data_IF_210649948872
#
_entry.id   IF_210649948872
#
_cell.length_a   1.000
_cell.length_b   1.000
_cell.length_c   1.000
_cell.angle_alpha   90.00
_cell.angle_beta   90.00
_cell.angle_gamma   90.00
#
_symmetry.space_group_name_H-M   'P 1'
#
loop_
_entity.id
_entity.type
_entity.pdbx_description
1 polymer ?
#
# COMPACT_ATOMS: atom_id res chain seq x y z
N UNK A 1 -53.23 -9.35 6.70
CA UNK A 1 -52.07 -10.04 6.05
C UNK A 1 -52.70 -9.95 4.42
N UNK A 2 -51.70 -8.78 3.66
CA UNK A 2 -52.02 -8.19 2.44
C UNK A 2 -50.56 -7.76 1.73
N UNK A 3 -49.40 -8.17 2.44
CA UNK A 3 -48.33 -7.57 1.69
C UNK A 3 -46.72 -8.89 1.62
N UNK A 4 -47.83 -9.82 1.31
CA UNK A 4 -46.99 -10.95 0.88
C UNK A 4 -46.71 -11.53 -0.40
N UNK A 5 -48.15 -10.81 -0.74
CA UNK A 5 -48.43 -11.43 -2.39
C UNK A 5 -48.06 -10.50 -3.58
N UNK A 6 -47.56 -9.31 -2.94
CA UNK A 6 -46.58 -8.56 -4.13
C UNK A 6 -44.93 -8.69 -4.30
N UNK A 7 -44.64 -9.57 -3.13
CA UNK A 7 -43.10 -10.17 -3.34
C UNK A 7 -43.06 -10.95 -4.01
N UNK A 8 -43.94 -11.90 -4.45
CA UNK A 8 -44.03 -13.26 -5.59
C UNK A 8 -44.38 -13.19 -6.71
N UNK A 9 -45.43 -11.32 -7.08
CA UNK A 9 -45.46 -11.46 -7.86
C UNK A 9 -44.67 -10.65 -8.83
N UNK A 10 -43.47 -10.02 -7.99
CA UNK A 10 -41.81 -9.54 -9.09
C UNK A 10 -41.19 -10.66 -9.43
N UNK A 11 -41.29 -11.78 -8.53
CA UNK A 11 -40.39 -12.95 -8.67
C UNK A 11 -40.73 -13.52 -10.19
N UNK A 12 -42.07 -13.77 -10.64
CA UNK A 12 -42.79 -14.63 -11.97
C UNK A 12 -42.28 -13.92 -12.82
N UNK A 13 -42.40 -12.31 -12.56
CA UNK A 13 -41.88 -11.71 -14.08
C UNK A 13 -40.36 -11.54 -14.85
N UNK A 14 -39.31 -12.56 -13.96
CA UNK A 14 -38.34 -13.04 -14.77
C UNK A 14 -38.16 -14.42 -14.56
N UNK A 15 -39.46 -15.11 -14.75
CA UNK A 15 -39.24 -16.42 -15.60
C UNK A 15 -40.23 -17.33 -16.57
N UNK A 16 -41.17 -16.31 -17.13
CA UNK A 16 -41.86 -16.44 -18.26
C UNK A 16 -41.77 -15.86 -19.58
N UNK A 17 -40.78 -15.14 -19.72
CA UNK A 17 -40.61 -14.24 -20.96
C UNK A 17 -39.65 -14.12 -22.01
N UNK A 18 -39.98 -16.21 -22.24
CA UNK A 18 -39.27 -16.62 -23.41
C UNK A 18 -40.16 -16.25 -25.05
N UNK A 19 -40.31 -14.90 -25.66
CA UNK A 19 -39.90 -15.45 -26.87
C UNK A 19 -39.78 -13.85 -27.66
N UNK A 20 -38.73 -13.63 -28.15
CA UNK A 20 -38.82 -12.18 -29.09
C UNK A 20 -36.96 -11.74 -29.16
N UNK A 21 -36.36 -12.62 -30.30
CA UNK A 21 -35.45 -12.05 -30.76
C UNK A 21 -35.23 -11.00 -30.89
N UNK A 22 -34.29 -10.12 -29.93
CA UNK A 22 -34.12 -8.82 -30.29
C UNK A 22 -33.53 -8.22 -28.28
N UNK A 23 -31.77 -8.21 -28.91
CA UNK A 23 -30.94 -7.81 -27.82
C UNK A 23 -31.25 -6.22 -27.17
N UNK A 24 -32.23 -6.12 -26.14
CA UNK A 24 -32.35 -5.19 -25.22
C UNK A 24 -31.88 -5.23 -23.77
N UNK A 25 -31.38 -6.14 -23.76
CA UNK A 25 -30.97 -6.63 -22.73
C UNK A 25 -29.45 -6.79 -22.53
N UNK A 26 -28.70 -7.62 -23.39
CA UNK A 26 -27.31 -7.82 -23.48
C UNK A 26 -26.21 -7.04 -23.10
N UNK A 27 -26.95 -5.48 -22.62
CA UNK A 27 -25.87 -4.39 -22.21
C UNK A 27 -26.40 -3.68 -21.11
N UNK A 28 -27.70 -4.90 -20.42
CA UNK A 28 -27.95 -4.41 -18.91
C UNK A 28 -27.63 -5.43 -18.14
N UNK A 29 -27.21 -6.57 -18.18
CA UNK A 29 -26.66 -7.83 -17.62
C UNK A 29 -25.46 -7.42 -16.92
N UNK A 30 -24.66 -7.61 -18.21
CA UNK A 30 -23.33 -6.67 -17.66
C UNK A 30 -23.17 -5.71 -16.87
N UNK A 31 -23.79 -4.81 -16.65
CA UNK A 31 -23.61 -3.70 -15.69
C UNK A 31 -24.30 -4.00 -14.55
N UNK A 32 -25.34 -4.79 -14.44
CA UNK A 32 -25.90 -5.36 -13.02
C UNK A 32 -24.62 -6.19 -12.37
N UNK A 33 -24.23 -6.77 -13.57
CA UNK A 33 -22.78 -8.02 -12.89
C UNK A 33 -21.96 -6.90 -12.50
N UNK A 34 -21.41 -6.18 -12.94
CA UNK A 34 -19.90 -5.22 -12.56
C UNK A 34 -20.49 -4.32 -11.49
N UNK A 35 -22.01 -3.81 -11.50
CA UNK A 35 -22.31 -3.13 -10.45
C UNK A 35 -22.42 -3.96 -8.98
N UNK A 36 -22.82 -5.10 -9.29
CA UNK A 36 -22.87 -6.19 -8.36
C UNK A 36 -21.64 -6.18 -7.74
N UNK A 37 -20.69 -6.66 -8.41
CA UNK A 37 -19.37 -7.19 -8.04
C UNK A 37 -18.35 -5.97 -7.41
N UNK A 38 -18.63 -4.45 -7.59
CA UNK A 38 -18.07 -3.51 -6.79
C UNK A 38 -18.85 -3.33 -5.81
N UNK A 39 -20.28 -3.55 -5.33
CA UNK A 39 -20.27 -3.76 -3.90
C UNK A 39 -20.26 -4.91 -3.44
N UNK A 40 -20.42 -5.95 -4.11
CA UNK A 40 -19.35 -7.37 -3.02
C UNK A 40 -17.79 -6.70 -2.87
N UNK A 41 -17.20 -5.92 -3.74
CA UNK A 41 -15.45 -5.64 -3.57
C UNK A 41 -15.65 -4.67 -2.30
N UNK A 42 -16.68 -3.47 -2.16
CA UNK A 42 -16.89 -2.88 -1.25
C UNK A 42 -16.81 -3.45 0.18
N UNK A 43 -17.85 -4.75 -0.23
CA UNK A 43 -18.71 -5.38 1.10
C UNK A 43 -17.41 -5.63 2.32
N UNK A 44 -16.78 -6.78 0.91
CA UNK A 44 -15.27 -7.73 0.97
C UNK A 44 -14.16 -6.56 1.75
N UNK A 45 -14.20 -5.32 1.67
CA UNK A 45 -13.01 -4.41 2.18
C UNK A 45 -13.47 -3.95 3.21
N UNK A 46 -14.98 -3.50 3.25
CA UNK A 46 -15.48 -2.70 4.79
C UNK A 46 -15.55 -4.32 6.01
N UNK A 47 -15.56 -5.56 5.42
CA UNK A 47 -15.51 -6.63 6.14
C UNK A 47 -14.29 -7.33 7.19
N UNK A 48 -12.99 -6.38 6.20
CA UNK A 48 -11.75 -7.16 5.92
C UNK A 48 -11.44 -8.06 5.30
N UNK A 49 -12.54 -9.02 4.50
CA UNK A 49 -12.06 -10.02 3.46
C UNK A 49 -11.37 -9.56 2.58
N UNK A 50 -9.90 -9.23 2.82
CA UNK A 50 -9.15 -8.96 1.44
C UNK A 50 -8.73 -10.30 1.09
N UNK A 51 -8.80 -11.48 1.31
CA UNK A 51 -8.10 -12.68 0.77
C UNK A 51 -9.34 -12.89 -0.21
N UNK A 52 -11.04 -12.85 -0.22
CA UNK A 52 -11.42 -12.61 -1.63
C UNK A 52 -11.06 -11.76 -2.47
N UNK A 53 -10.15 -10.69 -2.35
CA UNK A 53 -10.03 -9.93 -3.36
C UNK A 53 -8.36 -10.17 -3.89
N UNK A 54 -7.76 -10.35 -3.01
CA UNK A 54 -6.14 -10.96 -3.40
C UNK A 54 -6.03 -12.21 -4.01
N UNK A 55 -7.09 -12.89 -3.97
CA UNK A 55 -7.19 -14.59 -4.62
C UNK A 55 -7.68 -14.50 -5.75
N UNK A 56 -7.81 -13.40 -6.81
CA UNK A 56 -8.03 -12.99 -8.10
C UNK A 56 -7.57 -11.69 -8.38
N UNK A 57 -6.11 -11.68 -8.45
CA UNK A 57 -5.57 -10.43 -9.03
C UNK A 57 -6.05 -10.18 -10.66
N UNK A 58 -6.20 -10.89 -11.16
CA UNK A 58 -6.99 -11.24 -12.64
C UNK A 58 -8.36 -10.13 -12.96
N UNK A 59 -8.36 -10.64 -11.94
CA UNK A 59 -9.85 -9.69 -12.23
C UNK A 59 -10.35 -8.57 -11.19
N UNK A 60 -9.46 -8.20 -10.31
CA UNK A 60 -9.57 -7.22 -9.30
C UNK A 60 -9.12 -5.80 -10.35
N UNK A 61 -9.95 -4.66 -9.65
CA UNK A 61 -9.77 -3.56 -10.31
C UNK A 61 -8.24 -3.14 -9.49
N UNK A 62 -7.05 -2.21 -10.08
CA UNK A 62 -6.24 -2.01 -9.33
C UNK A 62 -6.54 -1.22 -8.07
N UNK A 63 -7.33 -0.38 -7.94
CA UNK A 63 -7.55 0.37 -6.57
C UNK A 63 -8.11 -0.35 -5.46
N UNK A 64 -9.21 -1.27 -5.45
CA UNK A 64 -9.71 -2.41 -4.74
C UNK A 64 -8.29 -3.30 -4.34
N UNK A 65 -7.72 -3.78 -5.38
CA UNK A 65 -6.67 -4.91 -4.85
C UNK A 65 -5.40 -4.30 -4.30
N UNK A 66 -5.22 -2.80 -4.22
CA UNK A 66 -4.18 -1.79 -3.90
C UNK A 66 -4.78 -1.56 -1.84
N UNK A 67 -6.23 -1.66 -2.19
CA UNK A 67 -6.95 -1.25 -0.94
C UNK A 67 -6.80 -2.27 0.11
N UNK A 68 -7.30 -3.78 -0.59
CA UNK A 68 -7.21 -5.18 -0.08
C UNK A 68 -5.70 -5.52 0.01
N UNK A 69 -4.67 -5.36 -0.43
CA UNK A 69 -2.97 -5.60 -0.16
C UNK A 69 -2.65 -4.55 1.29
N UNK A 70 -3.22 -3.29 1.14
CA UNK A 70 -2.83 -2.93 2.19
C UNK A 70 -3.45 -2.93 3.34
N UNK A 71 -4.78 -3.63 3.00
CA UNK A 71 -5.28 -3.99 4.33
C UNK A 71 -4.50 -5.27 4.88
N UNK A 72 -4.39 -6.13 3.82
CA UNK A 72 -3.80 -7.78 4.48
C UNK A 72 -2.59 -7.70 5.16
N UNK A 73 -1.67 -6.27 4.42
CA UNK A 73 -0.61 -5.91 5.24
C UNK A 73 -0.96 -5.21 6.73
N UNK A 74 -2.09 -4.93 6.99
CA UNK A 74 -2.65 -4.59 8.17
C UNK A 74 -2.78 -3.16 8.25
N UNK A 75 -2.46 -2.29 7.21
CA UNK A 75 -2.62 -0.59 7.23
C UNK A 75 -3.62 -0.37 5.75
N UNK A 76 -4.87 -0.63 7.32
CA UNK A 76 -6.24 0.31 6.45
C UNK A 76 -6.04 1.67 6.21
N UNK A 77 -6.12 1.59 4.41
CA UNK A 77 -5.74 3.20 4.01
C UNK A 77 -6.45 4.75 4.79
N UNK A 78 -7.89 3.91 5.47
CA UNK A 78 -8.88 5.25 5.85
C UNK A 78 -7.71 5.29 7.53
N UNK A 79 -7.17 4.54 8.28
CA UNK A 79 -6.46 4.78 9.55
C UNK A 79 -5.13 5.52 9.19
N UNK A 80 -4.52 4.62 7.83
CA UNK A 80 -3.02 5.64 7.45
C UNK A 80 -3.10 6.93 7.31
N UNK A 81 -4.26 7.38 5.85
CA UNK A 81 -4.53 8.95 5.83
C UNK A 81 -5.03 9.56 6.94
N UNK A 82 -5.72 9.31 8.40
CA UNK A 82 -5.93 9.63 9.82
C UNK A 82 -4.76 9.93 9.90
N UNK A 83 -3.56 8.74 10.41
CA UNK A 83 -2.87 9.11 10.85
C UNK A 83 -1.65 9.67 10.27
N UNK A 84 -1.91 9.72 9.30
CA UNK A 84 -0.68 11.27 8.27
C UNK A 84 -1.27 12.33 8.39
N UNK A 85 -2.62 12.41 8.19
CA UNK A 85 -3.06 13.86 8.74
C UNK A 85 -2.53 14.22 10.32
N UNK A 86 -2.67 13.14 11.34
CA UNK A 86 -2.54 14.21 13.02
C UNK A 86 -0.72 14.60 12.80
N UNK A 87 -0.40 13.25 11.90
CA UNK A 87 1.51 13.95 11.53
C UNK A 87 1.74 15.10 10.87
N UNK A 88 0.53 15.53 9.67
CA UNK A 88 0.70 16.86 9.17
C UNK A 88 0.06 18.01 10.20
N UNK A 89 -0.37 17.94 11.40
CA UNK A 89 -0.84 18.76 12.14
C UNK A 89 0.18 18.79 13.17
N UNK A 90 1.36 18.34 13.11
CA UNK A 90 2.59 18.31 14.68
C UNK A 90 3.03 19.26 13.78
N UNK A 91 4.52 19.16 14.61
CA UNK A 91 5.57 20.24 14.35
C UNK A 91 6.91 19.91 13.54
N UNK A 92 6.79 18.56 13.53
CA UNK A 92 8.13 17.59 12.72
C UNK A 92 7.14 16.62 11.69
N UNK A 93 7.58 17.24 10.42
CA UNK A 93 7.05 16.47 9.35
C UNK A 93 7.46 15.23 8.62
N UNK A 94 8.89 15.11 9.35
CA UNK A 94 9.37 13.88 8.22
C UNK A 94 8.85 12.89 9.93
N UNK A 95 8.92 13.27 10.42
CA UNK A 95 8.33 12.21 11.96
C UNK A 95 7.03 11.17 11.37
N UNK A 96 7.45 10.37 11.22
CA UNK A 96 6.30 9.35 10.56
C UNK A 96 6.09 8.58 12.19
N UNK A 97 6.93 8.49 13.40
CA UNK A 97 6.47 7.67 14.58
C UNK A 97 5.50 7.35 14.88
N UNK A 98 4.09 8.01 14.16
CA UNK A 98 2.91 7.70 14.55
C UNK A 98 2.48 7.27 13.48
N UNK A 99 2.57 7.21 12.42
CA UNK A 99 2.42 5.98 11.41
C UNK A 99 2.67 4.51 11.72
N UNK A 100 4.07 4.78 12.16
CA UNK A 100 4.87 3.52 12.40
C UNK A 100 4.55 2.51 13.74
N UNK A 101 4.22 3.47 14.61
CA UNK A 101 3.38 3.06 15.88
C UNK A 101 2.37 2.16 16.23
N UNK A 102 1.64 2.87 15.50
CA UNK A 102 -0.41 2.75 15.78
C UNK A 102 -0.74 1.83 14.89
N UNK A 103 0.12 0.65 13.31
CA UNK A 103 -0.66 0.16 12.89
C UNK A 103 0.05 -1.15 12.82
N UNK A 104 -0.50 -2.12 12.80
CA UNK A 104 -0.01 -3.33 12.96
C UNK A 104 0.30 -3.42 11.38
N UNK A 105 1.59 -4.41 11.18
CA UNK A 105 2.02 -4.56 10.03
C UNK A 105 2.14 -6.39 10.11
N UNK A 106 1.79 -6.60 8.91
CA UNK A 106 1.97 -8.27 8.47
C UNK A 106 2.75 -7.95 7.22
N UNK A 107 3.93 -8.82 7.11
CA UNK A 107 5.18 -9.06 6.62
C UNK A 107 4.94 -9.87 5.55
N UNK A 108 4.23 -10.91 5.63
CA UNK A 108 3.52 -11.83 4.51
C UNK A 108 2.83 -11.03 3.52
N UNK A 109 2.18 -10.20 3.82
CA UNK A 109 1.67 -9.13 2.28
C UNK A 109 2.36 -8.60 1.45
N UNK A 110 3.97 -9.01 1.03
CA UNK A 110 4.99 -7.57 0.52
C UNK A 110 4.36 -7.82 -0.86
N UNK A 111 4.10 -9.39 -1.28
CA UNK A 111 4.13 -9.43 -2.49
C UNK A 111 2.58 -9.25 -3.40
N UNK A 112 1.65 -8.98 -2.53
CA UNK A 112 0.39 -8.66 -2.69
C UNK A 112 0.76 -6.94 -2.67
N UNK A 113 1.09 -6.53 -2.19
CA UNK A 113 1.65 -4.73 -2.65
C UNK A 113 2.21 -4.77 -3.55
N UNK A 114 3.48 -5.37 -3.69
CA UNK A 114 4.47 -5.34 -4.67
C UNK A 114 3.34 -5.61 -6.11
N UNK A 115 2.38 -6.25 -5.83
CA UNK A 115 1.45 -7.19 -7.43
C UNK A 115 0.57 -5.85 -7.49
N UNK A 116 0.05 -5.41 -6.39
CA UNK A 116 -1.02 -4.01 -6.39
C UNK A 116 -0.39 -2.58 -6.95
N UNK A 117 1.10 -2.50 -6.59
CA UNK A 117 2.22 -1.42 -7.06
C UNK A 117 2.24 -1.71 -8.84
N UNK A 118 2.20 -2.72 -9.55
CA UNK A 118 2.32 -3.30 -10.61
C UNK A 118 1.41 -3.18 -11.37
N UNK A 119 -0.06 -3.35 -10.64
CA UNK A 119 -1.20 -2.93 -11.34
C UNK A 119 -1.71 -1.55 -11.27
N UNK A 120 -1.33 -0.32 -10.32
CA UNK A 120 -1.47 0.66 -10.11
C UNK A 120 -0.85 1.42 -11.42
N UNK A 121 0.75 1.09 -11.67
CA UNK A 121 1.53 1.76 -12.71
C UNK A 121 0.82 1.19 -13.97
N UNK A 122 0.53 0.02 -14.41
CA UNK A 122 -0.31 -0.19 -15.65
C UNK A 122 -1.72 0.71 -15.17
N UNK A 123 -1.92 1.04 -14.77
CA UNK A 123 -3.05 1.70 -15.09
C UNK A 123 -2.95 2.81 -15.14
N UNK A 124 -1.73 3.42 -14.49
CA UNK A 124 -1.62 4.86 -14.83
C UNK A 124 -0.83 5.40 -15.95
N UNK A 125 -0.04 4.03 -16.50
CA UNK A 125 -0.28 4.23 -18.40
C UNK A 125 -1.16 4.46 -19.05
N UNK A 126 -2.39 4.20 -18.89
CA UNK A 126 -3.52 4.48 -19.08
C UNK A 126 -4.06 5.38 -18.82
N UNK A 127 -4.07 6.05 -17.89
CA UNK A 127 -5.14 7.12 -17.53
C UNK A 127 -4.00 7.82 -16.02
N UNK A 128 -2.60 8.49 -17.06
CA UNK A 128 -1.97 9.25 -16.05
C UNK A 128 -2.20 10.24 -15.50
N UNK A 129 -3.11 10.89 -15.58
CA UNK A 129 -3.90 12.42 -14.64
C UNK A 129 -4.61 11.70 -13.83
N UNK A 130 -5.22 10.38 -13.35
CA UNK A 130 -5.63 9.85 -12.14
C UNK A 130 -5.18 10.13 -10.87
N UNK A 131 -5.72 11.15 -10.59
CA UNK A 131 -5.48 11.47 -9.03
C UNK A 131 -6.00 10.18 -7.87
N UNK A 132 -7.05 9.26 -8.64
CA UNK A 132 -6.94 8.46 -7.21
C UNK A 132 -6.14 7.14 -7.26
N UNK A 133 -5.53 7.00 -8.66
CA UNK A 133 -4.64 6.37 -9.13
C UNK A 133 -3.24 6.07 -8.39
N UNK A 134 -2.90 7.75 -8.90
CA UNK A 134 -1.87 8.57 -8.04
C UNK A 134 -1.54 8.33 -6.29
N UNK A 135 -2.81 8.68 -5.59
CA UNK A 135 -2.71 8.93 -4.70
C UNK A 135 -2.66 7.27 -4.15
N UNK A 136 -3.50 6.14 -4.73
CA UNK A 136 -3.29 5.00 -4.18
C UNK A 136 -2.02 4.38 -4.46
N UNK A 137 -0.92 4.70 -5.52
CA UNK A 137 0.19 3.87 -5.41
C UNK A 137 1.46 4.70 -4.35
N UNK A 138 1.05 5.63 -4.02
CA UNK A 138 1.71 6.89 -2.98
C UNK A 138 1.51 5.95 -1.46
N UNK A 139 0.08 5.54 -1.46
CA UNK A 139 -0.25 5.05 -0.10
C UNK A 139 0.69 3.66 0.04
N UNK A 140 0.20 2.89 -1.10
CA UNK A 140 0.60 1.35 -1.15
C UNK A 140 2.21 1.43 -0.88
N UNK A 141 2.57 2.39 -1.98
CA UNK A 141 4.77 2.36 -1.59
C UNK A 141 4.86 2.47 -0.22
N UNK A 142 4.32 3.46 0.42
CA UNK A 142 3.95 4.00 2.00
C UNK A 142 4.36 2.30 2.99
N UNK A 143 3.35 1.62 2.61
CA UNK A 143 2.70 0.74 2.99
C UNK A 143 3.68 -0.79 2.57
N UNK A 144 4.15 -0.66 1.56
CA UNK A 144 5.58 -1.25 0.78
C UNK A 144 6.57 -0.99 1.48
N UNK A 145 7.20 0.21 2.04
CA UNK A 145 8.41 0.71 2.76
C UNK A 145 8.24 0.03 4.37
N UNK A 146 6.96 0.43 5.11
CA UNK A 146 7.06 0.18 6.41
C UNK A 146 7.27 -1.49 6.30
N UNK A 147 6.54 -2.18 5.79
CA UNK A 147 6.51 -3.60 5.79
C UNK A 147 7.41 -4.54 5.42
N UNK A 148 8.26 -3.95 4.41
CA UNK A 148 9.70 -4.56 3.73
C UNK A 148 10.50 -4.42 4.95
N UNK A 149 11.03 -3.28 5.43
CA UNK A 149 11.72 -2.92 6.58
C UNK A 149 11.71 -3.42 7.76
N UNK A 150 10.09 -3.72 7.77
CA UNK A 150 9.66 -4.54 9.24
C UNK A 150 10.14 -6.04 9.22
N UNK A 151 10.25 -6.34 7.66
CA UNK A 151 10.76 -7.84 7.40
C UNK A 151 12.14 -7.97 7.77
N UNK A 152 12.47 -7.35 7.19
CA UNK A 152 14.09 -6.56 7.34
C UNK A 152 14.45 -7.15 8.93
N UNK A 153 14.18 -5.98 9.91
CA UNK A 153 14.00 -6.48 11.25
C UNK A 153 14.01 -7.96 11.75
N UNK A 154 12.78 -8.89 11.25
CA UNK A 154 12.41 -10.00 11.81
C UNK A 154 13.79 -10.65 11.62
N UNK A 155 14.27 -10.84 9.92
CA UNK A 155 15.30 -11.53 9.12
C UNK A 155 16.70 -11.35 10.17
N UNK A 156 16.74 -10.04 10.65
CA UNK A 156 18.02 -9.40 11.87
C UNK A 156 17.70 -9.92 12.96
N UNK A 157 16.78 -10.53 12.98
CA UNK A 157 16.37 -11.05 14.69
C UNK A 157 16.49 -10.11 15.68
N UNK A 158 15.81 -8.75 15.55
CA UNK A 158 15.81 -7.47 16.17
C UNK A 158 15.17 -8.02 17.51
N UNK A 159 15.68 -7.78 19.02
CA UNK A 159 15.04 -8.50 19.99
C UNK A 159 13.71 -7.71 20.54
N UNK A 160 12.89 -8.65 20.60
CA UNK A 160 11.39 -7.87 21.07
C UNK A 160 10.93 -7.20 20.04
N UNK A 161 10.86 -7.65 18.49
CA UNK A 161 9.75 -7.07 17.49
C UNK A 161 8.64 -7.55 17.39
N UNK A 162 7.72 -7.36 17.52
CA UNK A 162 5.99 -7.36 17.90
C UNK A 162 5.54 -6.61 16.33
N UNK A 163 5.88 -6.97 15.41
CA UNK A 163 4.60 -6.09 14.76
C UNK A 163 3.11 -6.02 14.81
N UNK A 164 2.38 -6.52 15.79
CA UNK A 164 0.81 -7.33 16.22
C UNK A 164 0.46 -5.54 16.29
N UNK A 165 0.99 -4.83 16.99
CA UNK A 165 0.72 -2.92 17.34
C UNK A 165 1.63 -2.13 16.03
N UNK A 166 2.77 -2.72 15.70
CA UNK A 166 3.17 -1.60 14.84
C UNK A 166 4.93 -1.69 15.12
N UNK A 167 5.30 -1.06 14.79
CA UNK A 167 6.89 -0.71 15.20
C UNK A 167 6.99 0.57 16.16
N UNK A 168 7.41 0.33 17.91
CA UNK A 168 7.60 1.34 18.46
C UNK A 168 8.87 2.55 18.30
N UNK A 169 9.48 3.47 18.20
CA UNK A 169 10.24 4.39 18.52
C UNK A 169 11.78 3.37 18.37
N UNK A 170 11.87 2.28 19.80
CA UNK A 170 12.47 1.73 20.25
C UNK A 170 12.51 0.53 19.31
N UNK A 171 11.99 -0.01 18.72
CA UNK A 171 11.94 -1.00 17.39
C UNK A 171 12.69 -0.68 16.66
N UNK A 172 12.09 0.67 16.06
CA UNK A 172 12.64 1.42 14.80
C UNK A 172 14.13 1.93 14.92
N UNK A 173 14.49 2.58 16.21
CA UNK A 173 16.18 2.30 16.43
C UNK A 173 16.80 1.30 16.53
N UNK A 174 16.25 -0.11 16.85
CA UNK A 174 16.80 -1.13 16.74
C UNK A 174 17.18 -1.83 15.28
N UNK A 175 16.15 -1.43 14.38
CA UNK A 175 15.73 -1.90 13.24
C UNK A 175 17.16 -1.41 12.67
N UNK A 176 17.24 0.16 12.48
CA UNK A 176 17.77 1.26 12.07
C UNK A 176 19.37 0.48 12.74
N UNK A 177 19.48 0.52 13.93
CA UNK A 177 21.60 0.29 13.94
C UNK A 177 21.37 -1.06 13.54
N UNK A 178 20.21 -2.82 13.27
CA UNK A 178 21.14 -3.83 13.04
C UNK A 178 21.35 -3.31 11.16
N UNK A 179 20.83 -2.46 10.71
CA UNK A 179 20.96 -2.19 9.18
C UNK A 179 21.92 -1.73 9.08
N UNK A 180 22.15 -0.39 9.54
CA UNK A 180 23.82 0.21 9.52
C UNK A 180 24.64 -0.41 10.12
N UNK A 181 24.65 -1.47 10.74
CA UNK A 181 25.62 -2.37 11.34
C UNK A 181 26.38 -3.34 10.36
N UNK A 182 25.59 -3.80 9.24
CA UNK A 182 25.63 -4.45 8.33
C UNK A 182 27.37 -4.73 7.37
N UNK A 183 28.22 -4.82 7.44
CA UNK A 183 29.27 -4.38 6.45
C UNK A 183 28.84 -4.70 4.90
N UNK A 184 29.55 -3.38 4.19
CA UNK A 184 29.18 -3.22 2.66
C UNK A 184 28.91 -4.60 2.01
N UNK A 185 29.86 -5.54 2.56
CA UNK A 185 30.10 -6.85 1.68
C UNK A 185 29.07 -7.55 1.73
N UNK A 186 28.25 -7.50 2.20
CA UNK A 186 27.10 -8.21 3.15
C UNK A 186 25.81 -8.04 2.77
N UNK A 187 25.63 -6.86 2.31
CA UNK A 187 24.08 -5.48 2.32
C UNK A 187 23.30 -6.77 1.29
N UNK A 188 24.06 -6.94 -0.23
CA UNK A 188 23.15 -7.94 -1.14
C UNK A 188 22.60 -9.36 -0.52
N UNK A 189 23.44 -9.90 0.35
CA UNK A 189 22.25 -10.90 1.09
C UNK A 189 21.50 -11.13 2.67
N UNK A 190 22.74 -9.98 3.14
CA UNK A 190 21.46 -9.77 4.77
C UNK A 190 20.35 -8.66 4.49
N UNK A 191 20.31 -7.72 3.39
CA UNK A 191 19.20 -6.63 3.40
C UNK A 191 17.78 -7.63 2.34
N UNK A 192 17.75 -9.32 2.11
CA UNK A 192 16.72 -9.25 1.21
C UNK A 192 15.62 -9.20 2.12
N UNK A 193 14.48 -8.71 1.30
CA UNK A 193 12.87 -9.09 1.53
C UNK A 193 12.73 -10.47 0.27
N UNK A 194 11.62 -10.82 0.78
CA UNK A 194 11.25 -12.18 0.52
C UNK A 194 9.79 -11.62 -0.42
N UNK A 195 9.74 -11.04 -1.59
CA UNK A 195 8.93 -10.47 -2.53
C UNK A 195 8.05 -11.53 -3.45
N UNK A 196 7.94 -12.65 -3.36
CA UNK A 196 7.15 -13.84 -3.99
C UNK A 196 6.69 -15.01 -3.11
N UNK A 197 5.60 -15.47 -2.95
CA UNK A 197 5.72 -16.70 -1.94
C UNK A 197 5.95 -18.15 -3.15
N UNK A 198 7.09 -17.47 -3.91
CA UNK A 198 8.04 -18.42 -5.03
C UNK A 198 9.79 -18.84 -4.37
N UNK A 199 9.57 -17.53 -3.65
CA UNK A 199 11.40 -17.34 -2.96
C UNK A 199 12.48 -16.28 -3.72
N UNK A 200 11.63 -15.79 -4.20
CA UNK A 200 12.00 -14.10 -4.83
C UNK A 200 12.79 -13.30 -3.75
N UNK A 201 13.90 -12.94 -3.59
CA UNK A 201 14.16 -12.31 -2.61
C UNK A 201 14.49 -10.99 -3.76
N UNK A 202 14.24 -9.66 -3.05
CA UNK A 202 14.82 -8.51 -3.58
C UNK A 202 15.36 -7.46 -2.65
N UNK A 203 16.48 -6.77 -3.11
CA UNK A 203 17.13 -5.96 -1.60
C UNK A 203 16.02 -4.85 -1.49
N UNK A 204 16.18 -4.81 0.08
CA UNK A 204 15.39 -3.41 0.80
C UNK A 204 15.88 -2.55 -0.17
N UNK A 205 16.94 -2.15 -0.36
CA UNK A 205 17.65 -0.56 -0.92
C UNK A 205 16.53 -0.48 -2.18
N UNK A 206 16.09 -1.51 -3.00
CA UNK A 206 15.90 -1.57 -4.50
C UNK A 206 14.18 -1.55 -3.70
N UNK A 207 13.51 -2.04 -2.67
CA UNK A 207 12.38 -1.73 -3.02
C UNK A 207 12.12 -0.14 -2.60
N UNK A 208 12.58 -0.11 -1.53
CA UNK A 208 12.15 1.68 -1.07
C UNK A 208 12.82 2.51 -1.67
N UNK A 209 14.23 2.30 -2.69
CA UNK A 209 13.90 3.29 -4.13
C UNK A 209 12.88 3.05 -5.18
N UNK A 210 12.17 2.09 -5.87
CA UNK A 210 10.66 2.13 -6.06
C UNK A 210 9.87 2.69 -5.13
N UNK A 211 9.52 2.94 -4.03
CA UNK A 211 8.59 3.13 -3.21
C UNK A 211 8.92 4.42 -2.71
N UNK A 212 9.84 5.31 -2.89
CA UNK A 212 10.84 6.80 -2.80
C UNK A 212 9.94 7.40 -3.94
N UNK A 213 10.40 6.79 -4.54
CA UNK A 213 10.08 7.25 -6.55
C UNK A 213 8.25 7.17 -6.84
N UNK A 214 7.92 6.57 -6.55
CA UNK A 214 6.40 6.47 -6.26
C UNK A 214 5.53 7.12 -5.66
N UNK A 215 6.12 7.62 -4.87
CA UNK A 215 5.73 8.56 -3.52
C UNK A 215 6.08 10.16 -4.17
N UNK A 216 7.32 10.22 -4.43
CA UNK A 216 7.49 11.49 -4.79
C UNK A 216 6.95 12.26 -6.17
N UNK A 217 6.80 11.13 -7.36
CA UNK A 217 6.33 11.41 -8.64
C UNK A 217 4.84 11.17 -8.60
N UNK A 218 4.13 11.14 -7.67
CA UNK A 218 2.47 10.78 -7.33
C UNK A 218 2.01 11.58 -6.54
N UNK A 219 2.87 12.37 -5.80
CA UNK A 219 2.65 13.87 -4.80
C UNK A 219 1.77 14.74 -5.62
N UNK A 220 1.55 14.42 -6.89
CA UNK A 220 0.65 15.75 -7.66
C UNK A 220 -0.39 15.57 -7.38
N UNK A 221 -1.12 14.48 -7.14
CA UNK A 221 -2.28 13.80 -6.49
C UNK A 221 -3.12 14.90 -5.75
N UNK A 222 -2.36 15.11 -4.66
CA UNK A 222 -2.44 16.58 -3.34
C UNK A 222 -2.28 17.69 -3.70
N UNK A 223 -3.13 18.76 -3.45
CA UNK A 223 -2.84 20.29 -3.92
C UNK A 223 -1.90 20.61 -3.39
N UNK A 224 -0.81 21.55 -3.86
CA UNK A 224 0.33 21.99 -3.58
C UNK A 224 0.61 22.39 -2.33
N UNK A 225 -0.72 22.98 -1.55
CA UNK A 225 -0.42 23.10 -0.48
C UNK A 225 -1.19 22.00 0.48
N UNK A 226 -0.98 21.18 0.49
CA UNK A 226 -1.66 19.89 1.06
C UNK A 226 -0.73 20.13 2.11
N UNK A 227 -1.00 19.77 3.29
CA UNK A 227 -0.12 19.30 4.59
C UNK A 227 0.49 17.69 4.70
N UNK A 228 -0.58 16.76 4.29
CA UNK A 228 -0.53 15.51 3.77
C UNK A 228 0.83 15.05 2.51
N UNK A 229 0.50 16.15 1.82
CA UNK A 229 1.85 16.42 0.93
C UNK A 229 3.20 16.79 1.47
N UNK A 230 3.26 17.72 2.15
CA UNK A 230 4.11 17.85 2.81
C UNK A 230 5.07 16.79 3.45
N UNK A 231 4.35 16.56 4.38
CA UNK A 231 4.64 14.73 4.93
C UNK A 231 5.39 14.00 4.25
N UNK A 232 4.35 13.40 3.42
CA UNK A 232 5.02 12.35 2.18
C UNK A 232 6.04 12.64 1.84
N UNK A 233 6.55 14.13 1.36
CA UNK A 233 7.61 14.40 0.76
C UNK A 233 8.62 14.65 1.35
N UNK A 234 8.25 15.18 2.75
CA UNK A 234 9.56 14.96 3.89
C UNK A 234 9.94 14.51 4.28
N UNK A 235 9.66 13.17 4.56
CA UNK A 235 9.83 11.61 5.34
C UNK A 235 10.40 10.74 3.92
N UNK A 236 9.92 11.66 2.72
CA UNK A 236 10.69 10.50 1.50
C UNK A 236 11.68 11.20 1.11
N UNK A 237 11.80 12.49 0.62
CA UNK A 237 12.61 13.82 0.31
C UNK A 237 12.73 14.97 1.02
N UNK A 238 14.28 15.06 1.12
CA UNK A 238 14.78 15.97 1.99
C UNK A 238 15.79 15.44 3.21
N UNK A 239 16.19 16.98 3.80
CA UNK A 239 17.43 16.40 4.53
C UNK A 239 17.45 15.61 5.72
N UNK A 240 16.37 15.09 6.37
CA UNK A 240 15.67 14.06 7.39
C UNK A 240 15.11 12.80 6.45
N UNK A 241 14.96 12.77 5.18
CA UNK A 241 14.15 11.83 4.53
C UNK A 241 14.62 10.79 4.51
N UNK A 242 13.69 9.46 3.71
CA UNK A 242 15.21 8.39 3.19
C UNK A 242 15.80 8.61 1.89
N UNK A 243 15.22 9.47 0.91
CA UNK A 243 16.14 10.27 -0.18
C UNK A 243 16.73 11.35 -0.01
N UNK A 244 18.10 12.07 1.18
CA UNK A 244 17.85 12.72 1.46
C UNK A 244 19.62 13.58 0.58
N UNK A 245 20.00 13.20 0.17
CA UNK A 245 20.59 13.66 -0.70
C UNK A 245 20.66 13.72 -2.23
N UNK A 246 18.89 13.41 -2.39
CA UNK A 246 18.09 13.55 -3.46
C UNK A 246 19.22 12.93 -4.46
N UNK A 247 19.80 11.68 -4.61
CA UNK A 247 20.78 11.33 -5.21
C UNK A 247 19.92 9.92 -6.42
N UNK A 248 19.90 10.41 -7.56
CA UNK A 248 19.35 9.18 -8.48
C UNK A 248 20.43 8.62 -9.43
N UNK A 249 19.85 7.58 -9.74
CA UNK A 249 20.65 6.36 -11.06
C UNK A 249 20.90 7.42 -12.13
N UNK A 250 21.03 6.04 -13.32
CA UNK A 250 21.53 7.05 -14.50
C UNK A 250 20.07 6.77 -15.31
N UNK A 251 18.80 6.23 -14.77
CA UNK A 251 17.68 5.72 -15.57
C UNK A 251 16.90 7.01 -14.49
N UNK A 252 17.52 8.19 -13.39
CA UNK A 252 16.68 9.37 -12.81
C UNK A 252 15.86 8.83 -11.60
N UNK A 253 15.91 7.42 -11.04
CA UNK A 253 15.44 6.87 -9.95
C UNK A 253 16.33 7.31 -9.16
N UNK A 254 15.65 7.76 -7.76
CA UNK A 254 15.58 7.91 -6.57
C UNK A 254 16.81 6.44 -5.74
N UNK A 255 18.20 6.69 -5.57
CA UNK A 255 19.45 6.15 -4.69
C UNK A 255 19.04 6.00 -3.72
N UNK A 256 19.07 4.59 -3.18
CA UNK A 256 18.30 4.77 -1.51
C UNK A 256 19.92 3.93 -0.95
N UNK A 257 20.26 4.42 -0.12
CA UNK A 257 21.07 3.96 0.55
C UNK A 257 20.80 2.86 1.91
N UNK A 258 21.19 1.70 2.51
CA UNK A 258 21.39 0.95 3.72
C UNK A 258 22.18 2.13 4.92
N UNK A 259 22.16 3.23 4.68
CA UNK A 259 22.55 4.16 5.88
C UNK A 259 21.46 4.83 6.19
N UNK A 260 21.07 5.53 4.76
CA UNK A 260 19.82 6.44 4.88
C UNK A 260 18.63 5.70 5.76
N UNK A 261 18.57 4.20 5.40
CA UNK A 261 16.97 3.57 5.71
C UNK A 261 18.04 3.35 7.51
N UNK A 262 19.02 3.47 7.73
CA UNK A 262 19.34 3.32 8.98
C UNK A 262 19.18 4.67 9.51
N UNK A 263 19.67 5.31 9.11
CA UNK A 263 19.54 6.69 9.83
C UNK A 263 18.27 7.31 10.03
N UNK A 264 17.63 6.94 9.38
CA UNK A 264 15.51 7.26 9.16
C UNK A 264 15.13 6.67 10.14
N UNK A 265 15.26 5.25 10.21
CA UNK A 265 14.86 4.51 11.31
C UNK A 265 15.60 4.82 12.66
N UNK A 266 16.76 5.04 12.62
CA UNK A 266 17.29 5.15 14.06
C UNK A 266 17.69 6.42 14.68
N UNK A 267 17.34 7.63 13.57
CA UNK A 267 17.43 9.02 14.36
C UNK A 267 16.44 9.85 13.76
N UNK A 268 14.98 9.62 13.03
CA UNK A 268 13.99 10.18 13.01
C UNK A 268 12.43 9.29 13.65
N UNK A 269 11.97 8.55 13.44
CA UNK A 269 11.42 7.20 13.89
C UNK A 269 11.81 6.19 15.23
N UNK A 270 12.98 6.50 15.83
CA UNK A 270 13.79 5.84 16.58
C UNK A 270 14.14 7.00 17.84
N UNK A 271 13.31 8.62 17.92
CA UNK A 271 13.34 9.45 18.77
C UNK A 271 12.72 9.79 19.52
#
# INVERSE_FOLDING_TARGET
MKKWFLLMVSLILVSTGGCGSGNMFEGQEGKLTAEAKKFATSAALDSGDYASILSDPSNANPTDYAAAAMGAAGLDPVKLIQTLNDVASGTNKTDLSAVVSSIKIDTSALDELKTAKDKLKEALVTDPDNSDLKLQIALTSLTSTLTAVAQVGENLGVANLDLSDGISETEAAAIGTKIGSIPTADLATSLLVNTTGTGNTTLLTDVVSDDVSNIVNNLDALPSGSELRTVLNDSMQGTDGLNKDGSKDTKGNPTISATEISSYYSNILGK
#
